data_IF_434215509542
#
_entry.id   IF_434215509542
#
_cell.length_a   1.000
_cell.length_b   1.000
_cell.length_c   1.000
_cell.angle_alpha   90.00
_cell.angle_beta   90.00
_cell.angle_gamma   90.00
#
_symmetry.space_group_name_H-M   'P 1'
#
loop_
_entity.id
_entity.type
_entity.pdbx_description
1 polymer ?
#
# COMPACT_ATOMS: atom_id res chain seq x y z
N UNK A 1 -34.51 -16.21 43.62
CA UNK A 1 -33.27 -15.20 43.64
C UNK A 1 -32.27 -16.17 42.61
N UNK A 2 -32.19 -17.44 42.43
CA UNK A 2 -31.56 -17.74 41.40
C UNK A 2 -31.84 -17.37 39.97
N UNK A 3 -33.03 -17.52 39.52
CA UNK A 3 -33.67 -16.78 38.36
C UNK A 3 -32.80 -15.80 37.84
N UNK A 4 -33.49 -14.70 38.97
CA UNK A 4 -32.94 -13.02 38.79
C UNK A 4 -31.82 -13.55 38.40
N UNK A 5 -30.87 -13.55 39.00
CA UNK A 5 -29.28 -13.82 38.96
C UNK A 5 -28.62 -14.43 37.80
N UNK A 6 -29.60 -15.48 37.35
CA UNK A 6 -29.11 -15.91 36.00
C UNK A 6 -29.58 -15.26 35.03
N UNK A 7 -30.77 -14.31 34.62
CA UNK A 7 -30.73 -13.42 34.23
C UNK A 7 -30.06 -12.28 33.37
N UNK A 8 -29.48 -11.77 35.18
CA UNK A 8 -28.35 -10.52 35.23
C UNK A 8 -27.30 -10.90 34.91
N UNK A 9 -26.43 -12.34 35.05
CA UNK A 9 -25.63 -13.08 33.92
C UNK A 9 -25.30 -13.03 33.11
N UNK A 10 -26.64 -13.35 31.93
CA UNK A 10 -26.77 -13.78 31.24
C UNK A 10 -27.17 -12.10 30.12
N UNK A 11 -27.78 -11.02 30.48
CA UNK A 11 -27.60 -9.76 30.75
C UNK A 11 -26.75 -8.81 30.43
N UNK A 12 -25.47 -8.94 31.35
CA UNK A 12 -24.27 -8.61 31.19
C UNK A 12 -23.43 -9.41 30.04
N UNK A 13 -23.80 -10.51 30.41
CA UNK A 13 -22.75 -11.56 28.83
C UNK A 13 -23.17 -11.01 27.36
N UNK A 14 -24.39 -10.87 27.19
CA UNK A 14 -24.89 -10.35 26.22
C UNK A 14 -24.25 -8.97 25.66
N UNK A 15 -24.16 -7.81 26.77
CA UNK A 15 -23.63 -6.38 26.86
C UNK A 15 -22.71 -6.69 26.13
N UNK A 16 -21.62 -7.67 26.66
CA UNK A 16 -20.38 -7.34 26.83
C UNK A 16 -20.20 -8.00 25.37
N UNK A 17 -20.95 -8.78 24.55
CA UNK A 17 -21.05 -9.39 23.17
C UNK A 17 -20.82 -8.42 21.98
N UNK A 18 -21.73 -6.84 22.34
CA UNK A 18 -22.38 -5.96 21.98
C UNK A 18 -21.54 -5.30 21.75
N UNK A 19 -20.53 -5.03 23.16
CA UNK A 19 -19.65 -3.74 22.80
C UNK A 19 -18.08 -4.08 22.27
N UNK A 20 -18.08 -5.01 23.19
CA UNK A 20 -16.47 -6.11 22.77
C UNK A 20 -16.78 -6.34 21.11
N UNK A 21 -15.44 -5.89 20.27
CA UNK A 21 -15.22 -6.39 18.44
C UNK A 21 -14.93 -7.94 19.00
N UNK A 22 -15.45 -9.06 17.89
CA UNK A 22 -15.36 -10.20 18.13
C UNK A 22 -13.65 -9.95 18.07
N UNK A 23 -13.06 -11.26 18.82
CA UNK A 23 -11.94 -11.26 18.93
C UNK A 23 -11.15 -11.93 17.04
N UNK A 24 -12.14 -12.00 16.66
CA UNK A 24 -11.99 -12.39 15.01
C UNK A 24 -12.00 -11.41 14.03
N UNK A 25 -12.23 -10.19 14.54
CA UNK A 25 -12.35 -9.20 14.06
C UNK A 25 -11.03 -8.51 13.48
N UNK A 26 -10.60 -8.83 11.81
CA UNK A 26 -9.23 -8.11 11.37
C UNK A 26 -8.92 -7.14 11.48
N UNK A 27 -8.12 -6.17 11.71
CA UNK A 27 -7.50 -4.70 11.82
C UNK A 27 -8.68 -3.89 11.09
N UNK A 28 -9.43 -3.16 11.47
CA UNK A 28 -9.94 -1.97 11.01
C UNK A 28 -8.96 -1.00 10.07
N UNK A 29 -8.89 -0.99 8.83
CA UNK A 29 -7.94 -0.46 7.72
C UNK A 29 -8.92 1.09 7.85
N UNK A 30 -9.64 1.12 7.91
CA UNK A 30 -10.76 2.94 7.82
C UNK A 30 -9.85 3.55 8.41
N UNK A 31 -9.90 3.37 9.80
CA UNK A 31 -9.21 4.32 10.97
C UNK A 31 -7.47 4.54 11.07
N UNK A 32 -6.79 3.86 9.75
CA UNK A 32 -5.18 4.17 9.45
C UNK A 32 -5.53 5.72 8.85
N UNK A 33 -4.34 6.20 8.72
CA UNK A 33 -4.00 7.53 8.03
C UNK A 33 -4.08 7.60 6.64
N UNK A 34 -3.85 6.37 6.35
CA UNK A 34 -4.29 6.35 4.15
C UNK A 34 -5.10 6.27 3.89
N UNK A 35 -6.56 5.98 4.65
CA UNK A 35 -7.69 6.12 4.69
C UNK A 35 -8.30 7.68 4.82
N UNK A 36 -8.35 8.21 5.86
CA UNK A 36 -8.10 9.78 5.84
C UNK A 36 -7.86 10.46 4.84
N UNK A 37 -6.19 10.19 4.38
CA UNK A 37 -6.01 11.03 3.19
C UNK A 37 -6.60 10.52 1.84
N UNK A 38 -6.75 9.50 1.47
CA UNK A 38 -7.85 8.80 0.34
C UNK A 38 -9.00 9.96 0.52
N UNK A 39 -9.58 9.26 1.73
CA UNK A 39 -11.32 10.13 1.93
C UNK A 39 -11.16 11.49 1.52
N UNK A 40 -10.05 12.44 1.99
CA UNK A 40 -10.13 13.72 2.30
C UNK A 40 -9.79 14.52 0.53
N UNK A 41 -9.12 13.58 -0.03
CA UNK A 41 -8.17 13.86 -1.46
C UNK A 41 -9.79 13.85 -2.67
N UNK A 42 -10.46 12.79 -1.98
CA UNK A 42 -11.72 12.71 -2.97
C UNK A 42 -12.71 13.22 -2.52
N UNK A 43 -13.00 13.90 -1.46
CA UNK A 43 -13.79 14.92 -0.94
C UNK A 43 -12.94 16.01 -1.90
N UNK A 44 -12.09 16.46 -1.54
CA UNK A 44 -11.47 17.35 -2.58
C UNK A 44 -11.50 17.41 -4.06
N UNK A 45 -11.62 16.56 -4.39
CA UNK A 45 -11.78 16.75 -6.09
C UNK A 45 -13.34 16.62 -6.66
N UNK A 46 -14.26 15.80 -5.47
CA UNK A 46 -15.41 16.02 -5.74
C UNK A 46 -15.75 17.42 -5.54
N UNK A 47 -15.66 18.74 -4.77
CA UNK A 47 -15.86 19.85 -4.68
C UNK A 47 -16.00 20.74 -5.68
N UNK A 48 -14.71 20.15 -6.65
CA UNK A 48 -14.96 20.88 -8.19
C UNK A 48 -15.30 20.29 -9.33
N UNK A 49 -16.20 19.02 -8.97
CA UNK A 49 -16.80 18.36 -10.33
C UNK A 49 -17.68 18.65 -11.09
N UNK A 50 -17.77 20.09 -10.65
CA UNK A 50 -19.42 20.30 -11.65
C UNK A 50 -18.37 21.82 -12.72
N UNK A 51 -17.06 21.67 -12.20
CA UNK A 51 -16.21 22.96 -12.88
C UNK A 51 -14.72 22.66 -12.60
N UNK A 52 -14.54 20.93 -13.42
CA UNK A 52 -12.99 20.84 -13.02
C UNK A 52 -11.83 21.30 -13.75
N UNK A 53 -12.22 22.12 -14.84
CA UNK A 53 -11.40 22.72 -15.62
C UNK A 53 -10.33 23.86 -14.71
N UNK A 54 -11.74 24.48 -13.42
CA UNK A 54 -11.43 25.65 -12.75
C UNK A 54 -10.00 25.15 -11.31
N UNK A 55 -9.94 24.06 -11.88
CA UNK A 55 -8.72 23.28 -10.47
C UNK A 55 -7.72 22.81 -11.60
N UNK A 56 -7.79 23.16 -12.77
CA UNK A 56 -6.91 22.88 -13.76
C UNK A 56 -6.95 21.15 -14.52
N UNK A 57 -7.98 20.50 -14.14
CA UNK A 57 -7.90 19.15 -14.54
C UNK A 57 -8.79 19.35 -15.89
N UNK A 58 -8.65 18.59 -17.04
CA UNK A 58 -9.23 18.06 -18.32
C UNK A 58 -10.39 17.18 -17.64
N UNK A 59 -11.02 16.88 -18.33
CA UNK A 59 -12.35 15.91 -18.06
C UNK A 59 -12.02 14.61 -18.16
N UNK A 60 -10.65 14.30 -18.64
CA UNK A 60 -10.28 12.72 -18.81
C UNK A 60 -9.44 12.62 -17.38
N UNK A 61 -8.23 13.69 -17.06
CA UNK A 61 -7.95 14.01 -15.80
C UNK A 61 -8.18 13.50 -14.68
N UNK A 62 -9.63 14.66 -14.87
CA UNK A 62 -10.43 14.15 -13.46
C UNK A 62 -11.38 12.89 -13.44
N UNK A 63 -11.78 12.40 -14.46
CA UNK A 63 -12.42 11.00 -14.24
C UNK A 63 -11.28 9.71 -13.77
N UNK A 64 -9.91 10.06 -14.53
CA UNK A 64 -9.13 9.00 -13.93
C UNK A 64 -8.49 9.14 -12.32
N UNK A 65 -8.31 10.57 -11.94
CA UNK A 65 -8.05 10.61 -10.71
C UNK A 65 -9.14 10.00 -9.99
N UNK A 66 -10.26 10.53 -9.72
CA UNK A 66 -11.68 9.96 -9.35
C UNK A 66 -11.73 8.32 -9.33
N UNK A 67 -11.28 7.71 -10.54
CA UNK A 67 -11.27 6.76 -10.30
C UNK A 67 -10.23 5.80 -9.14
N UNK A 68 -9.10 6.20 -9.68
CA UNK A 68 -7.90 5.68 -8.69
C UNK A 68 -8.15 5.99 -7.28
N UNK A 69 -8.82 7.00 -6.63
CA UNK A 69 -9.18 7.51 -5.18
C UNK A 69 -10.37 6.72 -4.97
N UNK A 70 -11.22 6.45 -5.80
CA UNK A 70 -12.21 5.51 -5.30
C UNK A 70 -11.99 4.03 -5.14
N UNK A 71 -10.93 3.39 -6.35
CA UNK A 71 -10.06 2.49 -6.11
C UNK A 71 -9.37 2.07 -4.78
N UNK A 72 -8.91 2.96 -4.62
CA UNK A 72 -7.71 2.99 -3.23
C UNK A 72 -8.92 3.07 -1.91
N UNK A 73 -9.67 3.67 -2.32
CA UNK A 73 -10.53 3.99 -0.76
C UNK A 73 -11.00 2.44 -0.53
N UNK A 74 -11.84 1.85 -1.85
CA UNK A 74 -12.23 0.31 -1.64
C UNK A 74 -11.55 -0.67 -1.25
N UNK A 75 -10.12 -0.57 -1.83
CA UNK A 75 -9.19 -1.34 -1.13
C UNK A 75 -9.01 -1.26 0.17
N UNK A 76 -9.04 -0.09 0.60
CA UNK A 76 -8.37 0.03 2.15
C UNK A 76 -10.16 -0.48 3.38
N UNK A 77 -11.39 -0.07 2.60
CA UNK A 77 -12.46 -0.53 3.04
C UNK A 77 -13.10 -1.90 2.98
N UNK A 78 -12.27 -2.86 2.07
CA UNK A 78 -12.63 -4.21 1.65
C UNK A 78 -11.52 -5.32 2.53
N UNK A 79 -10.10 -4.53 2.42
CA UNK A 79 -8.94 -5.34 3.12
C UNK A 79 -9.17 -6.04 4.27
N UNK A 80 -8.87 -7.41 4.30
CA UNK A 80 -8.43 -8.05 5.73
C UNK A 80 -7.25 -8.38 6.17
N UNK A 81 -6.19 -8.16 4.90
CA UNK A 81 -4.88 -7.89 5.48
C UNK A 81 -3.89 -6.93 5.28
N UNK A 82 -3.30 -6.95 5.77
CA UNK A 82 -2.25 -5.72 5.38
C UNK A 82 -1.74 -5.75 4.25
N UNK A 83 -0.73 -4.40 3.88
CA UNK A 83 -0.53 -4.52 2.94
C UNK A 83 0.46 -5.51 2.45
N UNK A 84 1.13 -5.91 1.12
CA UNK A 84 1.99 -6.80 1.11
C UNK A 84 2.53 -6.87 -0.37
N UNK A 85 3.81 -6.80 -0.47
CA UNK A 85 4.50 -6.81 -1.71
C UNK A 85 4.80 -8.60 -1.92
N UNK A 86 4.24 -8.67 -3.23
CA UNK A 86 4.99 -10.02 -4.27
C UNK A 86 6.21 -9.66 -5.02
N UNK A 87 7.70 -10.08 -5.20
CA UNK A 87 8.29 -10.07 -5.34
C UNK A 87 8.44 -10.82 -7.12
N UNK A 88 7.95 -10.90 -8.20
CA UNK A 88 7.69 -11.14 -9.36
C UNK A 88 9.10 -11.08 -10.54
N UNK A 89 10.05 -10.25 -10.00
CA UNK A 89 10.97 -9.75 -10.78
C UNK A 89 12.20 -10.49 -11.27
N UNK A 90 12.26 -11.54 -9.94
CA UNK A 90 13.41 -12.60 -10.58
C UNK A 90 14.93 -12.15 -9.99
N UNK A 91 14.57 -10.82 -9.50
CA UNK A 91 15.87 -10.03 -8.81
C UNK A 91 15.27 -9.87 -7.27
N UNK A 92 16.54 -9.53 -6.42
CA UNK A 92 16.10 -9.04 -4.97
C UNK A 92 15.38 -7.29 -5.34
N UNK A 93 14.19 -7.43 -4.83
CA UNK A 93 13.21 -6.25 -4.76
C UNK A 93 13.65 -5.63 -3.34
N UNK A 94 13.96 -4.50 -3.34
CA UNK A 94 13.99 -3.57 -2.48
C UNK A 94 12.38 -2.66 -1.81
N UNK A 95 12.17 -3.14 -0.56
CA UNK A 95 10.44 -3.02 -0.27
C UNK A 95 10.57 -1.72 0.68
N UNK A 96 10.19 -0.87 0.82
CA UNK A 96 9.49 0.11 2.13
C UNK A 96 8.62 -0.77 3.16
N UNK A 97 8.76 -1.56 4.49
CA UNK A 97 7.85 -2.57 5.17
C UNK A 97 8.08 -1.84 6.33
N UNK A 98 7.51 -1.69 7.42
CA UNK A 98 7.39 -1.30 8.45
C UNK A 98 6.50 -3.06 9.34
N UNK A 99 7.06 -2.99 10.82
CA UNK A 99 5.73 -4.16 11.58
C UNK A 99 5.06 -3.14 12.36
N UNK A 100 3.46 -3.91 12.79
CA UNK A 100 2.75 -2.82 13.52
C UNK A 100 3.51 -2.28 14.75
N UNK A 101 3.19 -1.64 14.88
CA UNK A 101 3.50 -0.62 16.14
C UNK A 101 5.20 -0.25 16.30
N UNK A 102 6.22 -0.52 15.21
CA UNK A 102 7.13 -0.05 14.80
C UNK A 102 7.00 0.53 14.03
N UNK A 103 7.21 2.25 14.14
CA UNK A 103 7.93 2.98 13.59
C UNK A 103 8.99 3.61 13.90
N UNK A 104 9.39 3.61 12.68
CA UNK A 104 8.88 4.27 11.10
C UNK A 104 9.22 3.07 9.94
N UNK A 105 8.93 3.27 9.07
CA UNK A 105 9.00 2.36 7.98
C UNK A 105 10.48 2.58 6.98
N UNK A 106 10.89 1.46 6.92
CA UNK A 106 12.14 1.50 6.30
C UNK A 106 12.38 0.39 5.31
N UNK A 107 13.57 0.45 4.49
CA UNK A 107 13.80 -0.30 3.39
C UNK A 107 14.56 -1.41 3.67
N UNK A 108 13.91 -2.59 3.00
CA UNK A 108 14.27 -4.44 3.37
C UNK A 108 14.40 -4.54 1.89
N UNK A 109 15.09 -5.79 1.71
CA UNK A 109 15.03 -7.06 0.76
C UNK A 109 14.40 -7.83 0.47
N UNK A 110 13.63 -8.03 -0.21
CA UNK A 110 12.67 -9.06 -0.23
C UNK A 110 13.45 -9.90 -1.70
N UNK A 111 13.48 -11.51 -1.41
CA UNK A 111 14.07 -12.53 -2.32
C UNK A 111 12.87 -12.38 -3.76
N UNK A 112 13.32 -12.87 -4.36
CA UNK A 112 12.90 -13.10 -6.27
C UNK A 112 11.93 -14.57 -5.30
N UNK A 113 10.51 -14.20 -5.97
CA UNK A 113 9.43 -15.02 -5.90
C UNK A 113 8.84 -14.80 -4.40
N UNK A 114 9.33 -14.33 -3.83
CA UNK A 114 9.00 -14.21 -2.41
C UNK A 114 7.54 -13.27 -2.09
N UNK A 115 6.98 -13.21 -1.44
CA UNK A 115 5.96 -12.01 -0.60
C UNK A 115 5.95 -11.91 1.18
N UNK A 116 6.32 -10.46 0.76
CA UNK A 116 6.14 -9.82 2.73
C UNK A 116 5.28 -10.59 3.66
N UNK A 117 5.41 -10.99 4.56
CA UNK A 117 5.07 -11.44 5.47
C UNK A 117 4.08 -11.20 6.65
N UNK A 118 2.67 -11.85 6.44
CA UNK A 118 1.38 -10.92 6.98
C UNK A 118 1.35 -10.05 8.19
N UNK A 119 2.83 -10.67 9.17
CA UNK A 119 2.92 -9.57 10.05
C UNK A 119 3.55 -8.29 9.69
N UNK A 120 3.83 -8.17 8.49
CA UNK A 120 4.24 -6.96 7.96
C UNK A 120 3.38 -6.12 7.05
N UNK A 121 3.54 -5.07 7.21
CA UNK A 121 2.87 -3.48 6.15
C UNK A 121 3.86 -3.56 5.74
N UNK A 122 3.76 -3.67 3.98
CA UNK A 122 4.27 -3.38 2.86
C UNK A 122 4.04 -1.95 2.23
N UNK A 123 4.36 -1.00 2.90
CA UNK A 123 3.96 0.43 2.17
C UNK A 123 4.40 0.88 0.75
N UNK A 124 5.57 -0.02 0.62
CA UNK A 124 5.93 0.76 -0.78
C UNK A 124 6.94 -0.64 -1.33
N UNK A 125 7.39 -0.01 -2.41
CA UNK A 125 8.56 -0.69 -3.33
C UNK A 125 9.61 0.92 -3.59
N UNK A 126 11.05 0.18 -3.17
CA UNK A 126 12.36 1.38 -3.77
C UNK A 126 12.31 1.24 -5.26
N UNK A 127 12.22 1.96 -6.28
CA UNK A 127 12.74 1.43 -7.54
C UNK A 127 14.32 2.63 -7.94
N UNK A 128 15.65 1.52 -8.51
CA UNK A 128 16.90 2.62 -7.99
C UNK A 128 16.33 3.92 -9.80
N UNK A 129 17.28 4.43 -9.85
CA UNK A 129 17.24 5.21 -11.09
C UNK A 129 17.72 4.56 -12.52
N UNK A 130 17.18 4.94 -13.50
CA UNK A 130 17.54 3.72 -14.95
C UNK A 130 16.68 2.60 -14.90
N UNK A 131 15.68 2.03 -13.69
CA UNK A 131 15.01 1.24 -14.12
C UNK A 131 13.97 1.80 -14.83
N UNK A 132 13.48 0.81 -16.05
CA UNK A 132 12.18 0.73 -16.78
C UNK A 132 11.26 0.64 -16.01
N UNK A 133 10.28 1.30 -15.82
CA UNK A 133 8.66 0.64 -15.49
C UNK A 133 7.57 1.15 -15.82
N UNK A 134 6.63 0.35 -15.51
CA UNK A 134 5.10 0.84 -16.17
C UNK A 134 4.30 0.54 -14.32
N UNK A 135 4.18 1.80 -13.85
CA UNK A 135 3.36 2.52 -12.68
C UNK A 135 1.97 1.65 -12.79
N UNK A 136 1.04 1.87 -13.64
CA UNK A 136 -0.11 1.29 -13.97
C UNK A 136 -0.28 0.53 -15.26
N UNK A 137 -1.38 -0.24 -14.96
CA UNK A 137 -1.39 -1.26 -15.90
C UNK A 137 -2.50 -1.06 -17.50
N UNK A 138 -1.96 0.38 -17.80
CA UNK A 138 -2.45 1.07 -19.16
C UNK A 138 -1.11 2.31 -19.20
N UNK A 139 -0.12 2.22 -18.43
CA UNK A 139 0.86 3.29 -18.86
C UNK A 139 1.96 2.86 -19.58
N UNK A 140 2.47 3.95 -20.43
CA UNK A 140 3.78 3.37 -20.97
C UNK A 140 4.70 3.24 -20.46
N UNK A 141 5.63 1.96 -20.78
CA UNK A 141 7.42 2.12 -19.75
C UNK A 141 7.82 3.58 -19.70
N UNK A 142 8.28 3.82 -18.77
CA UNK A 142 9.21 4.83 -18.45
C UNK A 142 10.37 4.25 -17.93
N UNK A 143 11.68 4.75 -18.26
CA UNK A 143 12.74 4.87 -17.79
C UNK A 143 13.04 6.03 -16.69
N UNK A 144 13.29 5.73 -15.39
CA UNK A 144 13.34 6.63 -14.48
C UNK A 144 14.82 7.43 -14.21
N UNK A 145 14.62 8.89 -14.67
CA UNK A 145 15.71 9.77 -14.02
C UNK A 145 16.63 10.12 -13.14
N UNK A 146 15.82 9.30 -12.13
CA UNK A 146 16.49 9.45 -9.95
C UNK A 146 15.63 8.08 -9.64
N UNK A 147 16.06 7.96 -8.43
CA UNK A 147 15.36 7.25 -7.40
C UNK A 147 14.06 7.32 -6.64
N UNK A 148 13.16 6.47 -7.39
CA UNK A 148 11.69 6.94 -6.39
C UNK A 148 11.22 5.76 -5.49
N UNK A 149 10.49 6.20 -4.28
CA UNK A 149 9.46 5.47 -3.53
C UNK A 149 7.77 5.39 -4.09
N UNK A 150 7.46 4.23 -4.34
CA UNK A 150 6.27 4.28 -4.73
C UNK A 150 5.12 3.82 -3.54
N UNK A 151 4.46 4.43 -3.40
CA UNK A 151 3.72 4.45 -1.72
C UNK A 151 2.11 3.56 -2.29
N UNK A 152 2.00 2.19 -1.64
CA UNK A 152 1.11 1.78 -1.61
C UNK A 152 -0.20 2.26 -0.30
N UNK A 153 -1.82 1.93 -0.32
CA UNK A 153 -2.20 2.07 0.54
C UNK A 153 -2.42 0.89 1.64
N UNK A 154 -2.85 1.19 2.39
CA UNK A 154 -3.27 -0.05 3.40
C UNK A 154 -3.89 -1.20 2.55
N UNK A 155 -3.90 -2.39 3.13
CA UNK A 155 -4.24 -3.68 2.25
C UNK A 155 -4.13 -3.99 1.03
N UNK A 156 -3.09 -3.10 -0.08
CA UNK A 156 -2.89 -3.62 -1.11
C UNK A 156 -1.99 -4.64 -1.05
N UNK A 157 -2.13 -5.29 -2.15
CA UNK A 157 -1.53 -6.69 -2.46
C UNK A 157 -0.60 -6.32 -3.82
N UNK A 158 0.37 -5.52 -3.65
CA UNK A 158 1.07 -5.11 -4.76
C UNK A 158 2.18 -6.46 -5.56
N UNK A 159 1.89 -6.48 -6.40
CA UNK A 159 3.37 -7.34 -7.64
C UNK A 159 3.76 -6.41 -8.19
N UNK A 160 5.08 -6.51 -8.24
CA UNK A 160 6.35 -6.26 -9.11
C UNK A 160 6.68 -7.40 -10.10
N UNK A 161 6.54 -7.27 -11.50
CA UNK A 161 6.80 -8.33 -11.96
C UNK A 161 8.03 -8.00 -13.07
N UNK A 162 8.43 -8.53 -13.76
CA UNK A 162 9.98 -8.45 -14.64
C UNK A 162 9.41 -8.49 -15.88
N UNK A 163 9.09 -8.04 -16.83
CA UNK A 163 8.92 -8.67 -18.62
C UNK A 163 10.05 -9.91 -18.85
N UNK A 164 9.99 -11.01 -18.79
CA UNK A 164 11.27 -11.89 -19.39
C UNK A 164 11.64 -11.48 -20.87
N UNK A 165 11.30 -10.49 -21.61
CA UNK A 165 11.75 -10.00 -23.02
C UNK A 165 12.78 -9.03 -22.88
N UNK A 166 11.72 -7.72 -22.17
CA UNK A 166 12.62 -6.77 -21.74
C UNK A 166 13.07 -6.13 -20.39
N UNK A 167 12.64 -6.81 -19.48
CA UNK A 167 13.44 -6.88 -18.17
C UNK A 167 12.49 -5.42 -17.87
N UNK A 168 11.93 -4.47 -18.22
CA UNK A 168 10.59 -3.63 -17.84
C UNK A 168 9.70 -4.23 -16.53
N UNK A 169 10.07 -3.77 -15.34
CA UNK A 169 8.83 -3.82 -14.30
C UNK A 169 7.65 -3.24 -14.40
N UNK A 170 6.78 -4.60 -14.34
CA UNK A 170 5.73 -3.88 -14.27
C UNK A 170 4.63 -4.53 -13.06
N UNK A 171 4.15 -2.91 -12.51
CA UNK A 171 2.86 -3.05 -11.23
C UNK A 171 1.49 -3.49 -11.27
N UNK A 172 1.10 -4.52 -10.59
CA UNK A 172 -0.48 -4.70 -10.92
C UNK A 172 -1.22 -3.67 -10.37
N UNK A 173 -0.58 -2.91 -9.58
CA UNK A 173 -1.22 -1.73 -8.96
C UNK A 173 -0.91 -0.22 -9.38
N UNK A 174 -2.10 0.63 -9.43
CA UNK A 174 -1.27 2.40 -9.85
C UNK A 174 -0.92 2.79 -7.98
N UNK A 175 0.72 2.68 -7.78
CA UNK A 175 0.72 3.47 -6.64
C UNK A 175 -0.36 4.74 -6.43
N UNK A 176 -0.59 4.79 -4.90
CA UNK A 176 -1.37 6.02 -4.04
C UNK A 176 -0.34 7.39 -4.51
N UNK A 177 1.06 7.14 -4.34
CA UNK A 177 2.05 8.47 -4.88
C UNK A 177 3.16 7.98 -5.25
N UNK A 178 3.76 8.33 -6.27
CA UNK A 178 5.19 8.74 -6.15
C UNK A 178 6.27 9.50 -5.38
N UNK A 179 7.15 8.95 -4.59
CA UNK A 179 8.05 10.52 -3.80
C UNK A 179 9.55 10.40 -4.53
N UNK A 180 9.98 10.94 -4.35
CA UNK A 180 11.34 11.90 -5.14
C UNK A 180 12.48 11.93 -3.94
N UNK A 181 13.25 11.43 -3.99
CA UNK A 181 13.88 12.43 -2.92
C UNK A 181 13.71 13.71 -2.43
N UNK A 182 13.80 13.57 -0.75
CA UNK A 182 13.06 14.65 0.01
C UNK A 182 11.87 15.09 0.06
N UNK A 183 10.47 14.62 -0.69
CA UNK A 183 9.79 14.61 -1.11
C UNK A 183 8.53 13.90 0.66
N UNK A 184 9.61 12.84 1.26
CA UNK A 184 8.60 11.91 2.32
C UNK A 184 9.44 12.16 3.44
N UNK A 185 9.49 11.40 4.24
CA UNK A 185 10.42 11.32 5.76
C UNK A 185 10.83 9.56 5.56
N UNK A 186 10.70 8.69 4.26
CA UNK A 186 11.15 8.06 3.83
C UNK A 186 12.58 8.20 3.32
N UNK A 187 13.55 7.58 3.75
CA UNK A 187 14.73 7.24 3.21
C UNK A 187 15.20 6.99 1.42
N UNK A 188 15.26 7.58 0.70
CA UNK A 188 15.41 7.35 -0.33
C UNK A 188 16.75 7.33 -1.00
N UNK A 189 17.61 6.07 -0.75
CA UNK A 189 19.05 5.77 -1.20
C UNK A 189 19.34 6.23 -2.30
N UNK A 190 20.22 6.58 -2.79
CA UNK A 190 20.76 6.14 -4.45
C UNK A 190 21.47 4.88 -4.60
N UNK A 191 20.78 3.46 -4.37
CA UNK A 191 21.15 2.63 -4.90
C UNK A 191 21.18 2.11 -6.33
N UNK A 192 22.20 1.27 -6.85
CA UNK A 192 21.82 0.82 -8.36
C UNK A 192 20.94 -0.48 -7.82
N UNK A 193 20.20 -1.22 -9.18
CA UNK A 193 19.94 -2.38 -9.12
C UNK A 193 20.98 -3.52 -8.97
N UNK A 194 22.42 -3.55 -9.04
CA UNK A 194 23.58 -4.08 -9.02
C UNK A 194 23.68 -4.27 -6.85
N UNK A 195 23.74 -2.94 -7.09
CA UNK A 195 24.01 -2.66 -5.04
C UNK A 195 22.82 -3.72 -4.51
N UNK A 196 21.77 -3.50 -4.91
CA UNK A 196 20.03 -4.58 -4.03
C UNK A 196 20.34 -5.92 -4.65
N UNK A 197 20.72 -6.56 -5.16
CA UNK A 197 21.45 -7.40 -6.13
C UNK A 197 22.14 -8.67 -4.86
N UNK A 198 23.16 -7.57 -4.49
CA UNK A 198 23.94 -8.05 -3.57
C UNK A 198 23.56 -8.06 -2.39
N UNK A 199 22.16 -7.16 -1.82
CA UNK A 199 22.18 -7.44 -0.32
C UNK A 199 21.42 -8.96 -0.24
N UNK A 200 21.37 -9.36 1.15
CA UNK A 200 21.16 -10.39 1.38
C UNK A 200 19.54 -10.35 2.15
N UNK A 201 18.38 -10.82 1.14
CA UNK A 201 16.70 -10.63 1.45
C UNK A 201 16.70 -10.97 3.05
N UNK A 202 16.19 -9.75 3.66
CA UNK A 202 15.65 -9.93 5.16
C UNK A 202 14.52 -10.92 5.35
N UNK A 203 15.55 -12.08 6.23
CA UNK A 203 14.40 -13.23 6.29
C UNK A 203 13.40 -12.73 7.23
N UNK A 204 12.87 -12.08 8.21
CA UNK A 204 12.00 -11.60 8.52
C UNK A 204 10.80 -11.05 8.07
N UNK A 205 11.02 -10.91 6.59
CA UNK A 205 9.82 -10.19 6.11
C UNK A 205 9.26 -10.80 5.05
N UNK A 206 10.16 -12.47 5.07
CA UNK A 206 9.60 -13.36 4.12
C UNK A 206 8.26 -14.35 4.75
N UNK A 207 7.57 -14.67 4.30
CA UNK A 207 6.46 -15.73 4.43
C UNK A 207 7.09 -17.03 4.53
#
# INVERSE_FOLDING_TARGET
MQFLKIVLVALVFIVNLVIAQPSWAGKDFTKGADYAEVTQALNQLLSVKNAPEQAGYTPEQFQQRLAQLQFQKNVIETARKRAQCRNETGKTLAVYANKPKKSPTQLYYLAAGQITDDDWDCDGIYLPALTQVILSPNAQPQELSEPIAVKFVDGTQSIARANPATGVIELNVEPAKVYKVGETNWLIPTLSQADIDTQIPTPQLID
#
